data_IF_291842633992
#
_entry.id   IF_291842633992
#
_cell.length_a   1.000
_cell.length_b   1.000
_cell.length_c   1.000
_cell.angle_alpha   90.00
_cell.angle_beta   90.00
_cell.angle_gamma   90.00
#
_symmetry.space_group_name_H-M   'P 1'
#
loop_
_entity.id
_entity.type
_entity.pdbx_description
1 polymer ?
#
# COMPACT_ATOMS: atom_id res chain seq x y z
N UNK A 1 -15.16 -7.93 -8.58
CA UNK A 1 -15.20 -6.51 -7.44
C UNK A 1 -13.86 -5.82 -7.91
N UNK A 2 -14.10 -4.73 -8.44
CA UNK A 2 -12.80 -3.62 -8.68
C UNK A 2 -11.79 -3.18 -7.97
N UNK A 3 -10.13 -3.45 -8.14
CA UNK A 3 -9.13 -3.58 -7.56
C UNK A 3 -8.33 -2.64 -7.83
N UNK A 4 -7.58 -1.33 -7.35
CA UNK A 4 -6.74 -0.55 -7.78
C UNK A 4 -5.45 -0.72 -7.49
N UNK A 5 -4.80 -0.82 -7.49
CA UNK A 5 -2.73 -1.16 -6.62
C UNK A 5 -2.05 0.23 -7.86
N UNK A 6 -1.48 0.88 -6.83
CA UNK A 6 -0.36 1.71 -7.60
C UNK A 6 0.94 1.01 -7.08
N UNK A 7 1.97 1.43 -8.22
CA UNK A 7 3.16 0.83 -8.08
C UNK A 7 4.17 1.82 -7.73
N UNK A 8 4.52 2.10 -6.50
CA UNK A 8 6.28 2.96 -6.65
C UNK A 8 7.42 2.61 -6.45
N UNK A 9 8.14 3.58 -7.40
CA UNK A 9 9.19 3.46 -7.48
C UNK A 9 10.53 4.47 -6.49
N UNK A 10 11.17 3.54 -6.07
CA UNK A 10 12.35 4.37 -4.75
C UNK A 10 13.10 4.89 -6.01
N UNK A 11 13.69 6.12 -5.71
CA UNK A 11 15.14 6.32 -6.23
C UNK A 11 16.10 5.83 -5.38
N UNK A 12 17.01 5.05 -6.04
CA UNK A 12 18.03 4.18 -5.36
C UNK A 12 19.03 5.56 -4.84
N UNK A 13 19.05 6.71 -5.23
CA UNK A 13 20.48 7.53 -4.54
C UNK A 13 19.37 8.70 -3.80
N UNK A 14 18.35 9.54 -4.13
CA UNK A 14 18.05 10.49 -3.00
C UNK A 14 16.75 9.25 -2.36
N UNK A 15 16.48 8.17 -2.43
CA UNK A 15 15.70 7.58 -1.44
C UNK A 15 14.19 7.83 -1.70
N UNK A 16 13.77 8.65 -2.99
CA UNK A 16 12.47 9.11 -2.89
C UNK A 16 11.53 8.28 -3.22
N UNK A 17 9.80 8.32 -3.39
CA UNK A 17 9.39 7.19 -3.66
C UNK A 17 8.58 8.43 -4.54
N UNK A 18 7.90 7.42 -5.73
CA UNK A 18 7.36 8.01 -6.65
C UNK A 18 6.67 7.31 -7.49
N UNK A 19 4.83 7.29 -7.47
CA UNK A 19 3.96 6.50 -7.80
C UNK A 19 3.90 6.73 -9.48
N UNK A 20 4.46 5.62 -9.59
CA UNK A 20 4.79 5.60 -11.07
C UNK A 20 3.84 4.48 -12.02
N UNK A 21 2.85 3.94 -11.56
CA UNK A 21 2.00 3.12 -12.41
C UNK A 21 0.65 2.67 -11.63
N UNK A 22 -0.44 2.19 -12.37
CA UNK A 22 -1.83 1.76 -12.07
C UNK A 22 -1.94 0.63 -11.96
N UNK A 23 -2.33 0.29 -11.97
CA UNK A 23 -2.93 -1.83 -11.95
C UNK A 23 -4.30 -1.90 -11.66
N UNK A 24 -5.29 -1.81 -12.51
CA UNK A 24 -6.22 -1.97 -12.16
C UNK A 24 -6.76 -3.36 -12.53
N UNK A 25 -7.66 -3.98 -11.70
CA UNK A 25 -8.44 -5.29 -12.16
C UNK A 25 -9.79 -5.19 -11.81
N UNK A 26 -10.47 -6.58 -12.73
CA UNK A 26 -11.79 -6.54 -12.25
C UNK A 26 -12.17 -8.09 -11.91
N UNK A 27 -11.22 -8.50 -11.51
CA UNK A 27 -11.00 -9.90 -11.67
C UNK A 27 -10.73 -11.19 -12.91
N UNK A 28 -11.31 -10.54 -14.00
CA UNK A 28 -10.72 -10.75 -15.44
C UNK A 28 -9.86 -10.55 -16.04
N UNK A 29 -9.60 -9.13 -16.52
CA UNK A 29 -8.68 -8.75 -17.17
C UNK A 29 -7.99 -7.69 -15.97
N UNK A 30 -6.76 -7.09 -16.41
CA UNK A 30 -5.65 -6.36 -15.59
C UNK A 30 -5.49 -5.13 -16.88
N UNK A 31 -5.30 -4.03 -16.40
CA UNK A 31 -4.99 -2.56 -17.17
C UNK A 31 -3.96 -1.89 -16.23
N UNK A 32 -2.40 -2.10 -17.16
CA UNK A 32 -1.90 -1.19 -16.32
C UNK A 32 -1.50 0.31 -16.90
N UNK A 33 -1.18 1.68 -16.52
CA UNK A 33 -1.31 2.47 -16.84
C UNK A 33 0.05 3.21 -16.17
N UNK A 34 0.97 3.73 -16.55
CA UNK A 34 1.97 4.90 -15.78
C UNK A 34 0.98 6.30 -15.27
N UNK A 35 1.73 6.65 -14.44
CA UNK A 35 0.69 8.13 -13.60
C UNK A 35 1.63 8.93 -13.84
N UNK A 36 1.40 10.38 -13.26
CA UNK A 36 2.10 11.52 -13.33
C UNK A 36 3.80 11.26 -13.00
N UNK A 37 3.53 10.23 -11.83
CA UNK A 37 4.72 10.44 -11.05
C UNK A 37 6.03 9.41 -11.67
N UNK A 38 5.35 8.94 -12.67
CA UNK A 38 6.81 8.31 -13.55
C UNK A 38 7.03 9.26 -14.52
N UNK A 39 6.44 10.24 -15.03
CA UNK A 39 7.16 11.76 -15.32
C UNK A 39 8.13 12.54 -14.85
N UNK A 40 7.43 12.50 -13.69
CA UNK A 40 8.13 13.48 -12.76
C UNK A 40 9.33 12.12 -12.10
N UNK A 41 9.63 11.03 -12.02
CA UNK A 41 10.60 10.75 -11.76
C UNK A 41 11.46 10.54 -12.97
N UNK A 42 11.37 10.22 -14.19
CA UNK A 42 12.10 10.66 -15.22
C UNK A 42 12.72 11.56 -15.13
N UNK A 43 11.95 13.33 -14.84
CA UNK A 43 12.44 14.30 -14.77
C UNK A 43 13.58 14.86 -13.39
N UNK A 44 13.35 14.15 -12.55
CA UNK A 44 13.59 14.42 -11.14
C UNK A 44 15.35 13.67 -11.24
N UNK A 45 14.82 11.98 -11.33
CA UNK A 45 15.49 11.15 -10.54
C UNK A 45 15.95 10.06 -12.31
N UNK A 46 16.08 10.14 -13.36
CA UNK A 46 16.46 9.50 -14.41
C UNK A 46 15.44 8.09 -14.21
N UNK A 47 14.39 7.72 -13.91
CA UNK A 47 13.59 6.71 -14.19
C UNK A 47 13.29 6.69 -15.17
N UNK A 48 14.01 5.19 -16.13
CA UNK A 48 13.31 4.51 -17.34
C UNK A 48 12.29 3.36 -17.42
N UNK A 49 11.14 4.17 -18.10
CA UNK A 49 10.06 2.57 -18.59
C UNK A 49 10.54 1.62 -18.03
N UNK A 50 9.82 0.61 -17.58
CA UNK A 50 9.94 -0.60 -16.84
C UNK A 50 10.06 -1.41 -18.34
N UNK A 51 11.14 -2.53 -18.17
CA UNK A 51 11.03 -3.06 -19.62
C UNK A 51 10.02 -3.56 -20.39
N UNK A 52 8.78 -4.51 -19.64
CA UNK A 52 7.48 -4.87 -19.85
C UNK A 52 6.34 -3.75 -20.21
N UNK A 53 6.72 -2.47 -19.85
CA UNK A 53 6.07 -1.37 -20.16
C UNK A 53 6.81 -0.14 -20.40
N UNK A 54 7.73 -0.47 -22.03
CA UNK A 54 8.52 0.63 -22.36
C UNK A 54 7.56 2.05 -22.87
N UNK A 55 6.33 2.34 -22.69
CA UNK A 55 6.07 3.23 -23.53
C UNK A 55 5.18 3.52 -22.71
N UNK A 56 5.36 5.16 -22.07
CA UNK A 56 4.28 6.11 -20.90
C UNK A 56 3.40 6.37 -21.14
N UNK A 57 2.68 6.24 -22.56
CA UNK A 57 1.91 6.75 -23.46
C UNK A 57 1.10 5.31 -23.83
N UNK A 58 0.98 4.61 -23.23
CA UNK A 58 0.16 3.53 -23.54
C UNK A 58 -0.02 2.66 -22.40
N UNK A 59 -1.88 2.20 -22.74
CA UNK A 59 -2.32 1.70 -21.67
C UNK A 59 -2.02 0.47 -22.66
N UNK A 60 -2.23 -0.57 -21.17
CA UNK A 60 -1.37 -2.21 -21.56
C UNK A 60 -2.72 -2.80 -21.07
N UNK A 61 -3.36 -3.78 -21.54
CA UNK A 61 -4.11 -4.96 -20.99
C UNK A 61 -3.68 -6.26 -21.37
N UNK A 62 -4.07 -6.99 -19.96
CA UNK A 62 -3.79 -8.64 -20.47
C UNK A 62 -4.71 -9.47 -19.58
N UNK A 63 -5.10 -10.59 -19.64
CA UNK A 63 -6.33 -11.13 -19.30
C UNK A 63 -5.46 -12.01 -17.80
N UNK A 64 -4.16 -12.06 -18.09
CA UNK A 64 -3.31 -12.80 -16.65
C UNK A 64 -3.01 -11.07 -16.40
N UNK A 65 -2.55 -11.89 -14.81
CA UNK A 65 -1.79 -10.75 -13.92
C UNK A 65 -0.57 -10.52 -14.97
N UNK A 66 0.30 -9.12 -14.96
CA UNK A 66 1.58 -9.21 -15.75
C UNK A 66 2.66 -10.18 -14.90
N UNK A 67 3.76 -10.68 -15.41
CA UNK A 67 4.88 -11.27 -14.57
C UNK A 67 5.38 -10.16 -13.61
N UNK A 68 5.76 -9.00 -14.16
CA UNK A 68 6.03 -7.72 -12.96
C UNK A 68 5.49 -8.12 -11.78
N UNK A 69 4.08 -8.06 -11.53
CA UNK A 69 3.39 -8.29 -10.35
C UNK A 69 2.97 -9.71 -10.27
N UNK A 70 3.03 -10.74 -11.00
CA UNK A 70 3.18 -12.26 -10.01
C UNK A 70 4.49 -13.25 -9.61
N UNK A 71 5.83 -12.05 -10.40
CA UNK A 71 6.94 -12.49 -10.25
C UNK A 71 7.27 -12.37 -8.60
N UNK A 72 6.61 -11.03 -7.76
CA UNK A 72 6.58 -10.79 -6.91
C UNK A 72 5.13 -11.25 -5.71
N UNK A 73 4.75 -12.58 -5.98
CA UNK A 73 4.32 -13.41 -4.94
C UNK A 73 5.51 -14.40 -4.83
N UNK A 74 4.83 -15.07 -3.70
CA UNK A 74 5.34 -16.74 -3.49
C UNK A 74 4.76 -17.03 -4.18
N UNK A 75 5.45 -18.53 -4.74
CA UNK A 75 4.50 -19.22 -5.56
C UNK A 75 3.78 -20.32 -4.32
N UNK A 76 2.87 -20.74 -5.06
CA UNK A 76 1.61 -21.46 -4.07
C UNK A 76 2.33 -22.85 -3.82
N UNK A 77 3.38 -23.46 -5.08
CA UNK A 77 4.32 -24.42 -4.48
C UNK A 77 5.17 -24.56 -3.46
N UNK A 78 5.39 -23.47 -2.81
CA UNK A 78 6.65 -23.09 -1.62
C UNK A 78 5.97 -23.29 -0.47
N UNK A 79 6.85 -24.36 0.37
CA UNK A 79 6.15 -24.87 1.57
C UNK A 79 6.05 -23.98 2.94
N UNK A 80 6.27 -22.37 2.43
CA UNK A 80 6.19 -21.69 3.16
C UNK A 80 4.92 -20.76 2.76
N UNK A 81 4.06 -20.88 1.88
CA UNK A 81 3.19 -20.40 1.24
C UNK A 81 1.70 -20.16 2.34
N UNK A 82 1.12 -20.69 3.03
CA UNK A 82 0.30 -21.19 4.12
C UNK A 82 0.93 -20.01 5.19
N UNK A 83 1.71 -20.41 5.45
CA UNK A 83 2.84 -19.40 6.41
C UNK A 83 2.82 -18.02 6.00
N UNK A 84 2.79 -17.69 4.88
CA UNK A 84 3.21 -15.94 4.01
C UNK A 84 1.50 -15.80 4.11
N UNK A 85 0.56 -16.71 3.57
CA UNK A 85 -0.93 -15.77 4.04
C UNK A 85 -1.26 -15.73 5.23
N UNK A 86 -1.16 -16.36 6.20
CA UNK A 86 -1.42 -16.20 7.28
C UNK A 86 -0.53 -14.87 7.95
N UNK A 87 0.90 -14.65 7.58
CA UNK A 87 1.31 -13.13 8.43
C UNK A 87 0.65 -12.06 7.51
N UNK A 88 0.08 -12.29 6.31
CA UNK A 88 -1.06 -10.94 5.51
C UNK A 88 -1.97 -11.28 6.48
N UNK A 89 -2.80 -12.01 6.75
CA UNK A 89 -4.09 -11.89 7.03
C UNK A 89 -4.95 -12.40 6.22
N UNK A 90 -4.65 -13.16 5.33
CA UNK A 90 -5.19 -13.69 4.24
C UNK A 90 -5.77 -14.91 4.28
N UNK A 91 -7.42 -14.79 4.78
CA UNK A 91 -7.90 -16.35 4.52
C UNK A 91 -7.49 -17.06 3.58
N UNK A 92 -7.16 -18.72 3.33
CA UNK A 92 -6.67 -19.56 2.28
C UNK A 92 -7.86 -19.24 0.94
N UNK A 93 -8.98 -18.94 1.11
CA UNK A 93 -10.02 -18.96 0.15
C UNK A 93 -10.52 -17.81 -0.42
N UNK A 94 -9.51 -16.60 -0.05
CA UNK A 94 -9.22 -15.62 -0.77
C UNK A 94 -8.52 -15.74 -1.54
N UNK A 95 -7.60 -16.84 -1.73
CA UNK A 95 -6.11 -16.65 -2.52
C UNK A 95 -6.20 -16.02 -3.74
N UNK A 96 -6.54 -14.82 -3.79
CA UNK A 96 -6.59 -13.87 -5.04
C UNK A 96 -4.90 -13.12 -4.99
N UNK A 97 -4.50 -13.00 -6.00
CA UNK A 97 -2.66 -12.73 -6.14
C UNK A 97 -2.98 -11.08 -5.97
N UNK A 98 -4.18 -10.49 -6.65
CA UNK A 98 -4.34 -8.89 -6.31
C UNK A 98 -4.68 -8.80 -4.47
N UNK A 99 -5.26 -9.47 -4.26
CA UNK A 99 -5.41 -8.92 -2.53
C UNK A 99 -4.30 -9.32 -1.57
N UNK A 100 -3.31 -10.19 -2.38
CA UNK A 100 -2.02 -10.87 -1.44
C UNK A 100 -0.61 -9.54 -1.90
N UNK A 101 -0.93 -8.98 -3.42
CA UNK A 101 -0.11 -7.65 -3.09
C UNK A 101 -0.52 -6.91 -2.82
N UNK A 102 -1.71 -6.53 -2.62
CA UNK A 102 -2.07 -5.55 -2.01
C UNK A 102 -2.03 -5.06 0.01
N UNK A 103 -1.49 -6.71 0.40
CA UNK A 103 -1.12 -6.72 1.53
C UNK A 103 0.35 -6.99 1.64
N UNK A 104 1.08 -7.60 0.96
CA UNK A 104 2.30 -7.92 0.92
C UNK A 104 3.53 -6.56 0.73
N UNK A 105 2.76 -5.79 -0.23
CA UNK A 105 3.63 -4.56 -0.88
C UNK A 105 4.45 -5.29 -1.99
N UNK A 106 4.51 -6.82 -2.49
CA UNK A 106 4.96 -6.92 -3.34
C UNK A 106 6.52 -7.00 -3.01
N UNK A 107 7.14 -6.55 -2.51
CA UNK A 107 8.83 -5.87 -2.34
C UNK A 107 9.62 -7.24 -2.53
N UNK A 108 10.78 -6.66 -3.22
CA UNK A 108 11.55 -7.45 -3.79
C UNK A 108 12.81 -7.48 -3.18
N UNK A 109 14.19 -7.78 -2.75
CA UNK A 109 15.62 -7.33 -2.41
C UNK A 109 16.22 -7.10 -4.16
N UNK A 110 15.59 -7.21 -4.91
CA UNK A 110 16.36 -7.17 -6.47
C UNK A 110 15.78 -5.94 -7.30
N UNK A 111 14.91 -5.51 -6.62
CA UNK A 111 14.45 -4.01 -7.23
C UNK A 111 14.04 -3.12 -6.29
N UNK A 112 13.43 -1.63 -6.57
CA UNK A 112 12.60 -0.69 -5.51
C UNK A 112 11.61 0.03 -6.08
N UNK A 113 10.63 -1.35 -5.89
CA UNK A 113 9.10 -1.29 -6.64
C UNK A 113 8.58 -1.91 -5.13
N UNK A 114 7.48 -1.28 -5.26
CA UNK A 114 6.78 -1.46 -3.27
C UNK A 114 4.67 -1.17 -4.79
N UNK A 115 4.40 -2.28 -4.03
CA UNK A 115 2.60 -1.97 -4.70
C UNK A 115 2.11 -1.71 -3.52
N UNK A 116 0.87 -1.15 -3.50
CA UNK A 116 0.05 -0.68 -2.38
C UNK A 116 -1.42 -0.38 -3.10
N UNK A 117 -1.98 -1.04 -2.32
CA UNK A 117 -3.84 -0.61 -2.83
C UNK A 117 -4.44 0.73 -2.41
N UNK A 118 -5.02 1.42 -3.66
CA UNK A 118 -6.40 2.34 -3.15
C UNK A 118 -7.23 2.30 -2.47
N UNK A 119 -7.61 2.60 -1.20
CA UNK A 119 -8.34 2.69 -0.20
C UNK A 119 -9.59 2.73 -0.96
N UNK A 120 -10.81 2.19 -0.57
CA UNK A 120 -11.75 1.97 -1.22
C UNK A 120 -13.01 2.71 -0.25
N UNK A 121 -13.79 3.63 -0.14
CA UNK A 121 -14.87 3.51 0.79
C UNK A 121 -16.30 2.55 0.84
N UNK A 122 -16.08 2.25 2.14
CA UNK A 122 -17.46 1.41 2.54
C UNK A 122 -18.37 1.72 1.93
N UNK A 123 -19.50 0.81 2.02
CA UNK A 123 -20.86 1.37 2.16
C UNK A 123 -21.13 2.42 3.08
N UNK A 124 -20.87 2.11 4.47
CA UNK A 124 -20.82 2.60 5.67
C UNK A 124 -20.62 4.04 5.47
N UNK A 125 -20.12 4.59 4.52
CA UNK A 125 -19.00 5.60 4.18
C UNK A 125 -17.88 6.03 5.04
N UNK A 126 -17.31 4.48 5.55
CA UNK A 126 -16.10 4.44 6.90
C UNK A 126 -14.82 4.38 5.00
N UNK A 127 -13.44 3.90 5.30
CA UNK A 127 -12.86 3.74 5.15
C UNK A 127 -11.78 2.13 6.07
N UNK A 128 -10.99 1.46 5.29
CA UNK A 128 -10.42 0.66 5.98
C UNK A 128 -9.20 0.66 5.30
N UNK A 129 -7.86 0.43 5.73
CA UNK A 129 -6.66 0.50 4.95
C UNK A 129 -5.71 -0.03 6.06
N UNK A 130 -5.30 -1.44 4.91
CA UNK A 130 -4.19 -2.36 6.36
C UNK A 130 -3.13 -2.44 5.67
N UNK A 131 -1.83 -1.94 6.62
CA UNK A 131 -0.48 -1.97 6.22
C UNK A 131 0.37 -2.61 7.10
N UNK A 132 1.40 -2.80 6.57
CA UNK A 132 2.85 -3.82 7.35
C UNK A 132 3.13 -2.14 7.98
N UNK A 133 3.70 -2.30 9.31
CA UNK A 133 4.86 -1.15 9.96
C UNK A 133 6.03 -1.40 9.22
N UNK A 134 6.56 -0.28 9.02
CA UNK A 134 7.91 -0.29 8.53
C UNK A 134 8.75 0.08 9.51
N UNK A 135 10.30 0.21 9.33
CA UNK A 135 10.85 0.25 10.56
C UNK A 135 11.27 -0.19 11.84
N UNK A 136 10.60 -1.27 11.81
CA UNK A 136 10.77 -1.95 13.54
C UNK A 136 11.87 -2.64 13.97
N UNK A 137 13.04 -2.98 12.92
CA UNK A 137 14.42 -3.06 12.76
C UNK A 137 14.81 -2.06 13.31
N UNK A 138 14.84 -0.67 13.25
CA UNK A 138 15.26 0.28 13.58
C UNK A 138 15.27 0.90 14.66
N UNK A 139 14.03 0.44 15.55
CA UNK A 139 13.78 0.45 16.77
C UNK A 139 14.55 0.49 17.86
N UNK A 140 14.50 1.05 18.80
CA UNK A 140 15.39 0.52 20.22
C UNK A 140 14.88 -0.97 20.35
N UNK A 141 15.58 -1.28 21.26
CA UNK A 141 15.54 -2.99 21.68
C UNK A 141 14.34 -3.43 22.19
N UNK A 142 13.94 -1.65 23.49
CA UNK A 142 12.69 -2.79 24.43
C UNK A 142 11.41 -1.91 23.58
N UNK A 143 11.43 -1.11 22.54
CA UNK A 143 10.34 -1.46 21.50
C UNK A 143 9.98 -2.55 20.84
N UNK A 144 11.23 -2.90 20.05
CA UNK A 144 11.26 -4.28 19.62
C UNK A 144 10.48 -5.39 20.92
N UNK A 145 10.79 -5.70 21.54
CA UNK A 145 10.47 -6.19 22.85
C UNK A 145 8.74 -5.90 23.17
N UNK A 146 8.28 -4.39 22.99
CA UNK A 146 7.28 -4.37 22.90
C UNK A 146 6.20 -4.81 22.33
N UNK A 147 6.78 -4.74 20.90
CA UNK A 147 6.20 -5.39 19.63
C UNK A 147 5.56 -6.45 19.63
N UNK A 148 6.39 -7.18 20.13
CA UNK A 148 6.17 -8.72 19.99
C UNK A 148 5.45 -8.98 21.65
N UNK A 149 4.76 -7.99 22.13
CA UNK A 149 3.78 -8.27 23.24
C UNK A 149 2.83 -7.64 23.32
N UNK A 150 2.27 -6.99 21.84
CA UNK A 150 1.11 -6.86 21.17
C UNK A 150 0.36 -7.52 21.28
N UNK A 151 -1.11 -7.44 21.20
CA UNK A 151 -2.18 -7.80 20.82
C UNK A 151 -3.18 -7.91 20.13
N UNK A 152 -3.57 -8.41 19.27
CA UNK A 152 -4.88 -8.30 18.26
C UNK A 152 -5.64 -7.40 18.97
N UNK A 153 -6.14 -6.26 18.40
CA UNK A 153 -6.82 -4.85 18.73
C UNK A 153 -6.57 -4.10 19.83
N UNK A 154 -5.47 -4.19 19.75
CA UNK A 154 -4.49 -2.77 20.72
C UNK A 154 -4.74 -1.77 20.16
N UNK A 155 -4.93 -1.10 20.31
CA UNK A 155 -4.66 0.57 19.68
C UNK A 155 -3.26 1.16 19.67
N UNK A 156 -2.98 1.60 18.68
CA UNK A 156 -2.15 2.68 18.22
C UNK A 156 -2.36 4.17 18.04
N UNK A 157 -1.28 4.85 18.05
CA UNK A 157 -1.70 6.42 18.36
C UNK A 157 -0.93 6.72 17.30
N UNK A 158 -0.91 7.53 15.82
CA UNK A 158 -0.07 8.02 15.19
C UNK A 158 0.41 9.44 15.07
N UNK A 159 1.58 9.26 15.00
CA UNK A 159 2.53 11.13 15.73
C UNK A 159 2.84 11.33 14.22
N UNK A 160 2.98 12.55 14.22
CA UNK A 160 3.88 12.96 13.34
C UNK A 160 5.72 13.01 13.91
N UNK A 161 5.99 13.12 12.98
CA UNK A 161 7.77 12.49 13.26
C UNK A 161 8.47 14.17 12.83
N UNK A 162 8.09 15.13 12.72
CA UNK A 162 8.77 16.40 12.31
C UNK A 162 10.60 16.13 12.20
N UNK A 163 11.03 15.53 13.28
CA UNK A 163 12.74 15.32 13.45
C UNK A 163 12.87 13.94 12.82
N UNK A 164 12.07 12.93 12.30
CA UNK A 164 12.77 11.98 11.48
C UNK A 164 13.58 12.62 10.10
N UNK A 165 15.24 12.05 10.52
CA UNK A 165 16.13 12.98 9.07
C UNK A 165 16.22 12.21 8.17
N UNK A 166 15.02 11.07 7.38
CA UNK A 166 15.01 10.69 6.58
C UNK A 166 13.43 11.01 5.80
N UNK A 167 12.75 11.33 6.62
CA UNK A 167 11.49 11.79 6.11
C UNK A 167 11.13 12.67 7.02
N UNK A 168 10.90 14.04 6.75
CA UNK A 168 10.29 15.41 7.64
C UNK A 168 8.62 14.76 7.96
N UNK A 169 8.33 13.87 6.70
CA UNK A 169 6.59 13.87 6.93
C UNK A 169 6.23 12.43 7.58
N UNK A 170 7.67 11.75 8.21
CA UNK A 170 7.20 10.67 8.72
C UNK A 170 6.17 10.17 9.49
N UNK A 171 5.31 9.19 9.49
CA UNK A 171 3.67 9.43 10.34
C UNK A 171 4.58 7.97 11.30
N UNK A 172 4.83 8.17 12.76
CA UNK A 172 5.27 7.13 13.76
C UNK A 172 4.01 6.32 14.06
N UNK A 173 4.10 5.05 14.45
CA UNK A 173 3.24 4.39 15.26
C UNK A 173 3.80 4.79 16.67
N UNK A 174 3.20 4.38 18.13
CA UNK A 174 3.08 4.67 19.06
C UNK A 174 2.49 3.68 19.69
N UNK A 175 2.76 2.85 21.19
CA UNK A 175 1.76 2.73 21.79
C UNK A 175 0.95 3.54 22.53
N UNK A 176 -0.73 3.34 22.96
CA UNK A 176 -1.52 4.49 22.76
C UNK A 176 -2.02 3.99 24.44
N UNK A 177 -0.81 4.09 25.42
CA UNK A 177 -0.81 3.96 26.98
C UNK A 177 -1.26 4.78 27.74
N UNK A 178 -2.07 3.96 28.25
CA UNK A 178 -2.42 5.36 29.85
C UNK A 178 -1.52 5.48 30.88
N UNK A 179 -0.37 4.67 31.10
CA UNK A 179 0.27 4.44 32.15
C UNK A 179 1.77 5.03 31.57
N UNK A 180 2.77 5.48 32.13
CA UNK A 180 3.79 6.43 32.08
C UNK A 180 4.83 5.64 31.52
N UNK A 181 4.84 4.27 31.44
CA UNK A 181 6.15 3.42 31.28
C UNK A 181 6.06 2.49 30.20
N UNK A 182 5.01 2.42 29.32
CA UNK A 182 4.77 1.76 28.34
C UNK A 182 4.33 2.45 26.77
N UNK A 183 5.14 3.98 26.89
CA UNK A 183 5.27 4.72 25.48
C UNK A 183 6.51 4.31 24.49
N UNK A 184 6.09 3.56 23.46
CA UNK A 184 7.00 3.23 22.78
C UNK A 184 6.29 3.56 21.64
N UNK A 185 7.60 3.95 20.44
CA UNK A 185 7.65 3.97 19.04
C UNK A 185 7.86 2.85 18.29
N UNK A 186 6.99 2.33 17.80
CA UNK A 186 7.39 0.56 17.57
C UNK A 186 7.48 1.05 16.13
N UNK A 187 7.65 1.69 15.10
CA UNK A 187 7.68 1.93 13.82
C UNK A 187 7.03 3.36 13.18
N UNK A 188 6.81 2.67 11.73
CA UNK A 188 6.30 4.07 11.17
C UNK A 188 5.24 3.33 9.71
N UNK A 189 4.40 3.94 10.14
CA UNK A 189 3.11 4.08 8.50
C UNK A 189 4.08 3.31 7.64
N UNK A 190 3.76 3.25 5.92
CA UNK A 190 4.68 2.88 5.11
C UNK A 190 4.48 4.40 4.17
N UNK A 191 5.45 5.08 3.63
CA UNK A 191 5.66 6.33 3.38
C UNK A 191 4.31 6.66 2.37
N UNK A 192 4.35 5.84 1.58
CA UNK A 192 3.13 5.90 0.05
C UNK A 192 1.69 6.54 0.71
N UNK A 193 1.58 5.93 2.02
CA UNK A 193 0.50 6.35 2.77
C UNK A 193 0.33 8.24 3.70
N UNK A 194 1.40 8.17 3.56
CA UNK A 194 1.82 9.70 4.53
C UNK A 194 1.16 10.67 4.34
N UNK A 195 0.87 10.96 2.96
CA UNK A 195 0.09 12.28 2.63
C UNK A 195 -1.58 11.98 2.85
N UNK A 196 -2.17 10.91 2.91
CA UNK A 196 -3.91 10.52 2.90
C UNK A 196 -3.88 10.37 4.25
N UNK A 197 -3.13 9.82 5.10
CA UNK A 197 -3.11 10.00 6.90
C UNK A 197 -2.81 11.25 7.12
N UNK A 198 -2.01 11.94 6.67
CA UNK A 198 -1.77 13.40 7.00
C UNK A 198 -3.20 13.99 6.83
N UNK A 199 -3.45 14.52 5.53
CA UNK A 199 -5.02 14.72 5.44
C UNK A 199 -6.06 13.78 6.33
N UNK A 200 -6.33 12.75 6.70
CA UNK A 200 -7.26 12.40 7.34
C UNK A 200 -6.92 12.85 9.00
N UNK A 201 -5.72 12.69 9.80
CA UNK A 201 -5.42 13.20 10.52
C UNK A 201 -5.86 14.94 10.69
N UNK A 202 -5.70 15.66 9.89
CA UNK A 202 -6.04 17.14 9.69
C UNK A 202 -7.04 17.45 9.74
N UNK A 203 -8.32 16.81 9.40
CA UNK A 203 -9.34 17.23 8.57
C UNK A 203 -10.40 17.06 9.71
N UNK A 204 -9.75 16.46 11.20
CA UNK A 204 -10.95 16.42 12.33
C UNK A 204 -12.52 15.54 12.19
N UNK A 205 -12.48 15.33 11.56
CA UNK A 205 -14.20 14.96 10.37
C UNK A 205 -14.44 13.54 10.93
N UNK A 206 -13.38 13.09 12.19
CA UNK A 206 -13.61 11.50 12.79
C UNK A 206 -12.80 10.85 13.42
N UNK A 207 -12.95 10.11 14.39
CA UNK A 207 -11.99 9.54 15.14
C UNK A 207 -11.42 8.64 14.31
N UNK A 208 -9.70 8.57 13.61
CA UNK A 208 -8.99 7.85 12.85
C UNK A 208 -8.80 6.61 13.66
N UNK A 209 -9.16 5.23 13.84
CA UNK A 209 -8.51 4.41 14.70
C UNK A 209 -7.70 3.65 13.86
N UNK A 210 -5.97 3.10 14.69
CA UNK A 210 -5.27 2.23 14.36
C UNK A 210 -4.77 1.32 15.06
N UNK A 211 -5.57 0.36 15.11
CA UNK A 211 -4.99 -1.36 15.42
C UNK A 211 -4.32 -2.28 15.17
N UNK A 212 -3.81 -3.22 16.04
CA UNK A 212 -3.24 -4.19 15.80
C UNK A 212 -3.92 -5.28 14.94
N UNK A 213 -3.82 -5.36 13.82
CA UNK A 213 -4.50 -6.61 13.09
C UNK A 213 -3.98 -7.93 13.77
N UNK A 214 -2.51 -7.96 13.66
CA UNK A 214 -1.84 -9.38 13.26
C UNK A 214 -0.02 -9.17 13.63
N UNK A 215 -0.08 -9.95 14.89
CA UNK A 215 1.58 -9.81 15.04
C UNK A 215 2.17 -11.24 14.47
N UNK A 216 3.61 -11.35 13.69
CA UNK A 216 3.71 -12.37 13.16
C UNK A 216 5.11 -12.61 14.19
N UNK A 217 4.94 -13.73 15.06
CA UNK A 217 6.80 -13.71 15.55
C UNK A 217 7.19 -14.97 14.48
N UNK A 218 8.86 -14.31 15.09
CA UNK A 218 9.45 -15.21 14.07
C UNK A 218 9.16 -16.99 13.80
N UNK A 219 9.25 -17.50 12.76
CA UNK A 219 9.98 -17.10 11.87
C UNK A 219 10.16 -15.96 10.63
N UNK A 220 8.99 -15.25 11.21
CA UNK A 220 8.15 -14.54 9.90
C UNK A 220 9.34 -13.54 9.67
N UNK A 221 9.63 -13.33 8.55
CA UNK A 221 10.70 -12.03 8.55
C UNK A 221 10.02 -11.01 9.27
N UNK A 222 11.19 -9.78 9.45
CA UNK A 222 10.68 -8.77 10.17
C UNK A 222 9.31 -7.61 9.74
N UNK A 223 9.68 -7.35 8.00
CA UNK A 223 8.81 -6.63 7.14
C UNK A 223 7.47 -7.39 7.42
N UNK A 224 7.21 -8.47 7.62
CA UNK A 224 5.67 -9.07 7.82
C UNK A 224 5.37 -8.71 9.37
N UNK A 225 6.49 -8.64 10.38
CA UNK A 225 5.91 -8.62 11.65
C UNK A 225 4.87 -7.67 12.73
N UNK A 226 4.11 -7.15 11.70
CA UNK A 226 3.60 -6.22 12.49
C UNK A 226 2.18 -5.81 11.29
N UNK A 227 1.17 -6.33 11.45
CA UNK A 227 0.28 -6.25 10.38
C UNK A 227 -0.86 -5.29 11.13
N UNK A 228 -1.14 -3.98 10.51
CA UNK A 228 -2.06 -2.77 11.02
C UNK A 228 -3.56 -2.55 10.67
N UNK A 229 -4.28 -2.31 10.76
CA UNK A 229 -5.82 -1.49 10.10
C UNK A 229 -6.20 -0.32 10.86
N UNK A 230 -6.01 0.67 9.65
CA UNK A 230 -6.56 2.28 10.13
C UNK A 230 -8.00 2.10 9.71
N UNK A 231 -8.89 2.19 10.32
CA UNK A 231 -10.51 2.66 10.22
C UNK A 231 -10.78 4.09 10.54
N UNK A 232 -11.56 4.40 10.13
CA UNK A 232 -12.25 6.03 10.21
C UNK A 232 -13.49 5.98 9.11
N UNK A 233 -13.90 7.20 9.50
CA UNK A 233 -15.27 7.75 8.41
C UNK A 233 -13.95 8.24 7.25
N UNK A 234 -15.07 8.73 6.03
CA UNK A 234 -14.50 8.74 4.68
C UNK A 234 -14.75 10.63 4.94
N UNK A 235 -13.66 11.45 5.12
CA UNK A 235 -14.36 12.94 4.86
C UNK A 235 -14.91 13.12 3.70
N UNK A 236 -15.46 14.14 4.02
CA UNK A 236 -16.84 14.47 2.66
C UNK A 236 -15.56 15.63 1.52
N UNK A 237 -15.57 15.06 0.67
CA UNK A 237 -14.85 15.40 -0.84
C UNK A 237 -13.24 14.54 -0.29
N UNK A 238 -12.97 13.72 0.11
CA UNK A 238 -11.76 12.71 0.13
C UNK A 238 -11.63 12.38 -0.55
N UNK A 239 -10.38 12.28 -1.32
CA UNK A 239 -10.10 11.34 -2.43
C UNK A 239 -8.76 10.88 -2.73
N UNK A 240 -8.51 8.76 -1.67
CA UNK A 240 -7.56 8.80 -1.95
C UNK A 240 -6.47 8.73 -2.93
N UNK A 241 -4.90 9.55 -2.63
CA UNK A 241 -4.12 9.67 -3.86
C UNK A 241 -4.45 10.48 -5.38
N UNK A 242 -5.05 11.70 -4.85
CA UNK A 242 -5.86 12.44 -5.84
C UNK A 242 -5.12 13.59 -6.33
N UNK A 243 -3.60 13.35 -6.28
CA UNK A 243 -2.71 14.52 -6.26
C UNK A 243 -2.08 14.09 -7.73
N UNK A 244 -1.51 15.44 -8.62
CA UNK A 244 -1.30 14.64 -9.74
C UNK A 244 0.04 13.57 -10.17
N UNK A 245 0.33 13.22 -9.26
CA UNK A 245 1.10 12.14 -9.31
C UNK A 245 0.73 10.65 -9.26
N UNK A 246 -0.21 10.59 -9.07
CA UNK A 246 -1.17 9.31 -9.22
C UNK A 246 -2.18 9.23 -9.92
N UNK A 247 -2.45 10.49 -11.00
CA UNK A 247 -3.23 10.20 -11.98
C UNK A 247 -2.62 9.96 -13.34
N UNK A 248 -3.11 8.57 -13.86
CA UNK A 248 -3.10 8.15 -14.88
C UNK A 248 -2.61 9.42 -15.83
N UNK A 249 -1.54 9.12 -16.65
CA UNK A 249 -0.83 9.51 -18.18
C UNK A 249 -1.83 9.49 -19.48
N UNK A 250 -2.34 8.49 -19.52
CA UNK A 250 -3.39 7.88 -20.64
C UNK A 250 -4.46 8.20 -20.40
N UNK A 251 -5.69 9.23 -19.83
CA UNK A 251 -6.82 9.05 -19.83
C UNK A 251 -7.54 8.30 -20.66
N UNK A 252 -8.65 8.14 -20.37
CA UNK A 252 -9.62 6.90 -21.12
C UNK A 252 -10.63 7.57 -22.26
N UNK A 253 -9.71 8.78 -22.73
CA UNK A 253 -10.29 9.20 -23.56
C UNK A 253 -10.24 8.67 -25.01
N UNK A 254 -9.25 7.74 -25.57
CA UNK A 254 -9.02 7.11 -27.12
C UNK A 254 -10.42 6.04 -26.91
N UNK A 255 -11.52 6.30 -28.15
CA UNK A 255 -12.41 5.01 -28.34
C UNK A 255 -11.54 3.59 -28.16
N UNK A 256 -10.91 3.16 -28.18
CA UNK A 256 -10.19 1.88 -28.12
C UNK A 256 -10.27 1.74 -26.53
N UNK A 257 -9.67 2.37 -25.34
CA UNK A 257 -9.79 2.64 -24.23
C UNK A 257 -11.05 3.16 -23.41
N UNK A 258 -11.84 3.72 -24.10
CA UNK A 258 -13.20 3.73 -23.16
C UNK A 258 -13.96 2.67 -23.51
N UNK A 259 -14.10 1.89 -24.84
CA UNK A 259 -14.68 0.64 -24.83
C UNK A 259 -13.98 -0.41 -23.87
N UNK A 260 -12.80 -0.54 -23.45
CA UNK A 260 -11.94 -1.66 -22.50
C UNK A 260 -12.20 -0.87 -21.31
N UNK A 261 -12.57 0.28 -20.92
CA UNK A 261 -12.66 0.63 -19.80
C UNK A 261 -14.43 0.16 -19.57
N UNK A 262 -15.01 0.74 -20.34
CA UNK A 262 -16.62 0.59 -20.20
C UNK A 262 -17.24 -0.90 -19.84
N UNK A 263 -16.37 -1.89 -20.42
CA UNK A 263 -16.47 -3.34 -20.30
C UNK A 263 -15.86 -3.28 -18.60
N UNK A 264 -14.66 -2.67 -18.00
CA UNK A 264 -14.41 -2.67 -17.04
C UNK A 264 -15.78 -2.31 -15.68
N UNK A 265 -16.28 -0.90 -16.81
CA UNK A 265 -17.61 0.08 -15.95
C UNK A 265 -18.71 -1.43 -15.71
N UNK A 266 -18.80 -1.82 -16.53
CA UNK A 266 -20.71 -1.97 -17.03
C UNK A 266 -20.93 -3.07 -16.86
N UNK A 267 -19.81 -4.34 -16.39
CA UNK A 267 -20.09 -5.74 -15.33
C UNK A 267 -20.95 -5.25 -13.96
N UNK A 268 -20.98 -3.82 -13.63
CA UNK A 268 -21.29 -3.69 -12.05
C UNK A 268 -23.00 -3.25 -12.29
N UNK A 269 -23.85 -3.66 -12.95
CA UNK A 269 -25.49 -3.48 -12.95
C UNK A 269 -26.16 -4.75 -13.47
N UNK A 270 -25.90 -5.80 -12.13
CA UNK A 270 -27.68 -6.78 -12.56
C UNK A 270 -28.47 -6.26 -12.51
#
# INVERSE_FOLDING_TARGET
MKSILFLAWQDPSRRRWYPIGRLTSNGRRYLFVYTGGAREAQNDAGFEPLSMFPDLDRLYTSEQLFPLFTNRLVPRSRPEYADYLKWLNVPESEDDPVLILARSGGQRLTDTLEVFPCPERTACGEYIIRFLVHGIRHMPPDAIARVAKLEPGERLLMVKDIQNPVDAMALGLRTAETYERDVHLIGYCPRYLRSDFGRLIDSNEGEIKVTVERINPPPAPVQFRLLCRLEGRWPRGFEPFSSSDYTPIVEATSPAVTEELEDLYSSQNP
#
